data_IF_423163794845
#
_entry.id   IF_423163794845
#
_cell.length_a   1.000
_cell.length_b   1.000
_cell.length_c   1.000
_cell.angle_alpha   90.00
_cell.angle_beta   90.00
_cell.angle_gamma   90.00
#
_symmetry.space_group_name_H-M   'P 1'
#
loop_
_entity.id
_entity.type
_entity.pdbx_description
1 polymer ?
#
# COMPACT_ATOMS: atom_id res chain seq x y z
N UNK A 1 -19.76 5.06 -68.47
CA UNK A 1 -19.74 3.76 -66.91
C UNK A 1 -19.59 4.23 -65.68
N UNK A 2 -20.76 4.52 -65.13
CA UNK A 2 -20.93 5.63 -63.90
C UNK A 2 -21.29 4.31 -62.64
N UNK A 3 -20.64 4.60 -61.25
CA UNK A 3 -20.95 3.70 -60.03
C UNK A 3 -21.31 5.15 -59.52
N UNK A 4 -22.49 4.38 -58.70
CA UNK A 4 -22.85 5.13 -57.54
C UNK A 4 -22.46 4.81 -56.45
N UNK A 5 -22.03 5.77 -55.39
CA UNK A 5 -21.52 5.88 -54.49
C UNK A 5 -22.74 5.20 -52.93
N UNK A 6 -22.53 4.39 -52.37
CA UNK A 6 -23.57 3.96 -51.36
C UNK A 6 -22.66 4.65 -49.78
N UNK A 7 -23.56 5.40 -49.07
CA UNK A 7 -23.01 6.24 -47.89
C UNK A 7 -23.37 5.43 -46.98
N UNK A 8 -22.51 5.09 -45.88
CA UNK A 8 -22.79 4.34 -44.90
C UNK A 8 -23.15 5.63 -43.37
N UNK A 9 -24.00 5.77 -43.03
CA UNK A 9 -23.80 6.41 -41.92
C UNK A 9 -23.66 5.70 -40.69
N UNK A 10 -23.07 5.46 -39.88
CA UNK A 10 -22.74 4.92 -38.36
C UNK A 10 -23.06 5.63 -37.54
N UNK A 11 -24.32 5.53 -36.99
CA UNK A 11 -24.96 5.63 -36.09
C UNK A 11 -24.49 5.27 -34.44
N UNK A 12 -23.57 5.59 -33.83
CA UNK A 12 -22.88 5.28 -32.55
C UNK A 12 -23.93 5.85 -31.65
N UNK A 13 -24.84 5.24 -31.34
CA UNK A 13 -25.65 4.81 -30.06
C UNK A 13 -24.88 4.45 -28.48
N UNK A 14 -24.56 5.70 -27.99
CA UNK A 14 -23.77 5.30 -26.66
C UNK A 14 -24.88 4.90 -25.77
N UNK A 15 -25.21 3.62 -25.28
CA UNK A 15 -25.80 3.64 -24.09
C UNK A 15 -25.48 3.08 -22.96
N UNK A 16 -25.79 4.48 -22.03
CA UNK A 16 -25.20 4.17 -20.73
C UNK A 16 -26.10 3.70 -19.72
N UNK A 17 -25.59 2.69 -19.93
CA UNK A 17 -26.42 1.66 -18.30
C UNK A 17 -25.81 2.47 -16.74
N UNK A 18 -26.46 2.82 -16.71
CA UNK A 18 -26.53 3.67 -14.79
C UNK A 18 -27.22 1.76 -13.86
N UNK A 19 -26.23 1.73 -13.33
CA UNK A 19 -26.79 0.41 -12.52
C UNK A 19 -27.09 1.16 -10.38
N UNK A 20 -28.03 0.76 -10.21
CA UNK A 20 -28.54 1.32 -9.10
C UNK A 20 -27.64 0.64 -8.02
N UNK A 21 -27.17 1.73 -6.88
CA UNK A 21 -26.39 0.96 -5.71
C UNK A 21 -27.16 0.33 -5.31
N UNK A 22 -27.00 -1.22 -4.09
CA UNK A 22 -27.90 -1.36 -3.30
C UNK A 22 -27.88 -0.63 -1.79
N UNK A 23 -28.55 -1.02 -1.25
CA UNK A 23 -28.82 0.32 -0.03
C UNK A 23 -28.45 -0.82 0.93
N UNK A 24 -27.48 -0.06 2.30
CA UNK A 24 -26.34 -1.06 3.36
C UNK A 24 -27.58 -1.44 4.22
N UNK A 25 -28.19 -2.68 4.58
CA UNK A 25 -28.57 -2.99 5.18
C UNK A 25 -27.67 -2.89 6.85
N UNK A 26 -28.44 -2.22 8.04
CA UNK A 26 -27.75 -1.72 9.07
C UNK A 26 -27.81 -3.47 9.69
N UNK A 27 -26.77 -3.71 10.81
CA UNK A 27 -26.91 -5.07 11.54
C UNK A 27 -26.34 -4.40 12.74
N UNK A 28 -27.75 -4.16 13.47
CA UNK A 28 -28.17 -4.22 14.91
C UNK A 28 -26.98 -5.25 15.70
N UNK A 29 -25.74 -5.31 16.28
CA UNK A 29 -25.48 -6.21 17.26
C UNK A 29 -25.61 -6.13 18.72
N UNK A 30 -26.16 -6.92 19.34
CA UNK A 30 -26.83 -6.57 20.95
C UNK A 30 -25.97 -6.20 21.62
N UNK A 31 -26.25 -6.70 22.92
CA UNK A 31 -25.32 -6.02 24.04
C UNK A 31 -24.99 -7.34 24.86
N UNK A 32 -24.02 -6.76 25.81
CA UNK A 32 -23.83 -7.80 27.52
C UNK A 32 -22.92 -8.93 27.20
N UNK A 33 -22.33 -9.16 28.56
CA UNK A 33 -21.79 -8.38 29.40
C UNK A 33 -20.15 -8.83 30.55
N UNK A 34 -20.00 -8.32 31.02
CA UNK A 34 -19.45 -8.42 32.38
C UNK A 34 -18.63 -9.78 32.56
N UNK A 35 -17.54 -9.14 33.39
CA UNK A 35 -16.31 -10.30 33.82
C UNK A 35 -15.07 -9.42 34.52
N UNK A 36 -15.11 -8.65 35.52
CA UNK A 36 -14.65 -9.16 37.09
C UNK A 36 -13.11 -8.78 37.00
N UNK A 37 -12.89 -7.79 37.69
CA UNK A 37 -11.60 -7.55 38.00
C UNK A 37 -10.60 -8.40 39.06
N UNK A 38 -9.55 -8.43 38.48
CA UNK A 38 -8.64 -8.69 39.99
C UNK A 38 -8.09 -7.52 40.43
N UNK A 39 -7.62 -7.25 41.73
CA UNK A 39 -6.61 -5.98 41.85
C UNK A 39 -5.50 -7.05 42.10
N UNK A 40 -4.33 -6.53 41.86
CA UNK A 40 -3.08 -6.76 42.30
C UNK A 40 -2.15 -6.02 42.00
N UNK A 41 -1.94 -5.65 43.95
CA UNK A 41 -0.49 -4.56 43.95
C UNK A 41 0.18 -3.96 43.55
N UNK A 42 0.50 -2.89 44.22
CA UNK A 42 1.25 -1.71 44.30
C UNK A 42 2.36 -2.23 44.50
N UNK A 43 3.47 -2.15 43.31
CA UNK A 43 5.02 -2.13 43.58
C UNK A 43 5.82 -0.65 43.33
N UNK A 44 5.87 -0.44 44.71
CA UNK A 44 6.35 1.10 44.72
C UNK A 44 7.53 1.17 44.07
N UNK A 45 7.97 1.82 43.44
CA UNK A 45 8.58 2.32 42.56
C UNK A 45 10.28 3.03 43.28
N UNK A 46 11.15 1.86 43.78
CA UNK A 46 12.51 2.18 43.87
C UNK A 46 13.10 3.13 43.34
N UNK A 47 13.85 4.13 43.92
CA UNK A 47 14.57 5.45 42.58
C UNK A 47 15.98 4.69 42.69
N UNK A 48 16.01 3.93 41.95
CA UNK A 48 17.50 3.36 40.97
C UNK A 48 18.16 4.75 40.34
N UNK A 49 18.53 5.56 41.05
CA UNK A 49 19.82 5.80 41.06
C UNK A 49 20.34 5.75 39.51
N UNK A 50 19.93 6.15 38.46
CA UNK A 50 20.37 6.07 36.47
C UNK A 50 21.40 6.62 36.44
N UNK A 51 22.46 6.56 37.29
CA UNK A 51 24.12 6.66 36.79
C UNK A 51 23.72 7.88 35.18
N UNK A 52 24.51 8.99 35.71
CA UNK A 52 24.16 10.21 34.12
C UNK A 52 25.51 9.12 33.32
N UNK A 53 25.41 8.12 32.61
CA UNK A 53 25.70 7.90 31.82
C UNK A 53 26.27 9.38 30.39
N UNK A 54 27.66 9.60 30.85
CA UNK A 54 27.68 10.80 30.03
C UNK A 54 28.16 10.32 28.49
N UNK A 55 26.45 10.28 27.82
CA UNK A 55 27.12 10.36 26.29
C UNK A 55 28.27 10.82 25.91
N UNK A 56 29.37 10.81 26.07
CA UNK A 56 30.52 11.32 24.93
C UNK A 56 29.88 10.74 23.68
N UNK A 57 28.60 11.64 23.46
CA UNK A 57 28.84 10.96 21.67
C UNK A 57 29.85 11.86 21.16
N UNK A 58 30.96 11.06 20.99
CA UNK A 58 31.54 11.38 19.75
C UNK A 58 31.00 11.38 18.85
N UNK A 59 31.83 13.30 18.66
CA UNK A 59 31.01 13.44 16.78
C UNK A 59 31.48 12.44 15.69
N UNK A 60 30.33 11.57 15.14
CA UNK A 60 30.62 10.88 14.07
C UNK A 60 31.71 11.47 13.05
N UNK A 61 32.59 10.99 12.82
CA UNK A 61 33.84 12.24 12.73
C UNK A 61 33.17 12.76 11.57
N UNK A 62 33.06 13.94 11.66
CA UNK A 62 32.67 14.55 10.46
C UNK A 62 32.87 14.34 9.04
N UNK A 63 32.23 12.92 8.23
CA UNK A 63 32.81 12.72 7.31
C UNK A 63 32.26 14.16 5.89
N UNK A 64 33.49 14.68 5.82
CA UNK A 64 33.37 15.86 4.57
C UNK A 64 32.99 15.22 3.43
N UNK A 65 31.94 15.71 2.29
CA UNK A 65 32.02 14.83 1.10
C UNK A 65 33.02 14.84 0.31
N UNK A 66 33.24 14.19 -0.37
CA UNK A 66 34.41 13.78 -1.44
C UNK A 66 34.18 15.11 -2.56
N UNK A 67 33.32 15.60 -3.17
CA UNK A 67 32.70 17.14 -3.22
C UNK A 67 32.39 17.93 -2.40
N UNK A 68 33.11 19.01 -2.80
CA UNK A 68 32.04 20.11 -1.92
C UNK A 68 30.88 20.75 -3.02
N UNK A 69 30.02 21.11 -2.74
CA UNK A 69 29.13 21.93 -3.34
C UNK A 69 29.80 23.04 -4.27
N UNK A 70 28.96 23.04 -5.15
CA UNK A 70 29.63 24.20 -5.89
C UNK A 70 29.40 25.98 -5.19
N UNK A 71 30.20 26.66 -5.46
CA UNK A 71 30.32 28.32 -5.15
C UNK A 71 28.58 29.11 -4.89
N UNK A 72 28.21 28.82 -6.04
CA UNK A 72 26.69 28.93 -6.85
C UNK A 72 25.85 28.72 -5.59
N UNK A 73 25.96 26.82 -5.25
CA UNK A 73 24.84 26.30 -3.77
C UNK A 73 25.43 27.50 -3.05
N UNK A 74 26.46 27.32 -2.51
CA UNK A 74 27.11 28.32 -1.12
C UNK A 74 26.53 29.53 -1.05
N UNK A 75 26.49 30.39 -1.80
CA UNK A 75 25.91 31.32 -1.92
C UNK A 75 24.86 31.87 -1.86
N UNK A 76 24.05 30.56 -2.75
CA UNK A 76 22.30 30.85 -2.93
C UNK A 76 21.96 30.34 -1.10
N UNK A 77 22.88 29.02 -0.23
CA UNK A 77 22.44 28.86 0.90
C UNK A 77 22.32 30.07 1.64
N UNK A 78 23.51 30.71 1.38
CA UNK A 78 23.73 32.28 2.85
C UNK A 78 22.51 33.30 1.72
N UNK A 79 22.23 33.36 0.93
CA UNK A 79 21.11 34.41 0.22
C UNK A 79 20.09 34.55 0.76
N UNK A 80 19.72 33.08 -0.02
CA UNK A 80 17.82 32.75 0.16
C UNK A 80 17.28 32.92 1.31
N UNK A 81 17.98 32.95 2.82
CA UNK A 81 17.34 33.23 4.30
C UNK A 81 15.72 34.29 3.85
N UNK A 82 15.78 35.19 3.08
CA UNK A 82 14.89 36.19 2.91
C UNK A 82 13.61 36.22 1.85
N UNK A 83 13.91 34.96 1.01
CA UNK A 83 12.52 34.63 -0.55
C UNK A 83 12.73 33.06 -0.42
N UNK A 84 11.02 33.01 0.82
CA UNK A 84 10.53 31.75 0.74
C UNK A 84 9.65 31.83 -0.90
N UNK A 85 9.33 32.69 -1.43
CA UNK A 85 8.78 32.73 -2.47
C UNK A 85 9.48 32.26 -3.78
N UNK A 86 10.61 32.14 -3.38
CA UNK A 86 11.45 31.53 -4.54
C UNK A 86 11.66 29.54 -4.93
N UNK A 87 10.55 29.28 -3.57
CA UNK A 87 10.71 27.47 -3.23
C UNK A 87 9.43 26.87 -3.43
N UNK A 88 8.66 27.87 -4.09
CA UNK A 88 7.17 27.11 -4.01
C UNK A 88 6.69 27.91 -5.43
N UNK A 89 5.85 27.19 -5.92
CA UNK A 89 5.14 26.90 -7.29
C UNK A 89 3.96 28.69 -7.26
N UNK A 90 4.22 29.33 -7.95
CA UNK A 90 4.04 30.96 -7.60
C UNK A 90 2.29 30.63 -8.64
N UNK A 91 0.96 31.10 -8.63
CA UNK A 91 0.15 31.44 -9.37
C UNK A 91 0.08 32.82 -9.99
N UNK A 92 0.51 33.39 -10.80
CA UNK A 92 0.80 34.06 -12.11
C UNK A 92 -0.34 34.38 -13.10
N UNK A 93 -1.04 35.44 -12.67
CA UNK A 93 -2.33 35.35 -14.22
C UNK A 93 -2.97 34.19 -14.21
N UNK A 94 -3.76 33.61 -13.30
CA UNK A 94 -4.70 32.03 -13.64
C UNK A 94 -3.22 30.99 -13.66
N UNK A 95 -2.53 31.27 -13.89
CA UNK A 95 -1.10 30.02 -14.25
C UNK A 95 -0.40 29.46 -13.35
N UNK A 96 -0.20 28.56 -13.09
CA UNK A 96 0.62 27.93 -12.01
C UNK A 96 2.12 27.55 -12.54
N UNK A 97 3.37 28.30 -12.36
CA UNK A 97 4.42 28.74 -12.80
C UNK A 97 5.37 27.76 -11.75
N UNK A 98 6.25 27.06 -12.40
CA UNK A 98 7.27 26.28 -11.63
C UNK A 98 7.63 27.47 -10.52
N UNK A 99 8.87 26.61 -9.60
CA UNK A 99 9.43 27.20 -8.35
C UNK A 99 11.07 27.59 -9.37
N UNK A 100 11.20 29.00 -9.36
CA UNK A 100 12.55 29.54 -9.59
C UNK A 100 13.91 28.64 -9.31
N UNK A 101 13.70 28.08 -8.41
CA UNK A 101 14.94 26.92 -8.05
C UNK A 101 13.98 25.51 -8.27
N UNK A 102 14.96 24.91 -9.19
CA UNK A 102 14.38 23.62 -9.22
C UNK A 102 14.54 22.28 -8.15
N UNK A 103 13.88 21.67 -7.51
CA UNK A 103 13.57 20.53 -6.74
C UNK A 103 14.93 19.58 -6.22
N UNK A 104 15.95 19.86 -7.28
CA UNK A 104 17.19 19.40 -7.14
C UNK A 104 18.28 20.12 -6.59
N UNK A 105 18.18 21.46 -7.22
CA UNK A 105 19.13 22.45 -5.98
C UNK A 105 18.51 22.80 -5.03
N UNK A 106 16.86 22.72 -4.73
CA UNK A 106 16.77 22.56 -3.17
C UNK A 106 17.42 21.68 -2.63
N UNK A 107 16.82 20.67 -2.82
CA UNK A 107 17.70 19.12 -1.97
C UNK A 107 19.16 19.58 -2.02
N UNK A 108 20.26 20.37 -3.39
CA UNK A 108 21.08 20.73 -2.78
C UNK A 108 21.55 21.56 -1.18
N UNK A 109 20.68 23.04 -2.17
CA UNK A 109 20.63 23.94 -0.59
C UNK A 109 20.31 23.36 0.72
N UNK A 110 19.49 22.63 0.73
CA UNK A 110 19.45 21.38 2.18
C UNK A 110 20.49 21.01 2.51
N UNK A 111 21.14 20.03 1.19
CA UNK A 111 22.70 19.97 2.28
C UNK A 111 23.21 20.40 2.82
N UNK A 112 23.92 21.49 1.93
CA UNK A 112 24.73 22.78 2.11
C UNK A 112 24.22 23.04 3.56
N UNK A 113 22.82 23.68 3.65
CA UNK A 113 22.10 24.04 4.99
C UNK A 113 22.65 23.41 6.20
N UNK A 114 22.25 22.03 5.78
CA UNK A 114 22.61 20.44 7.44
C UNK A 114 24.23 20.17 7.03
N UNK A 115 24.78 20.40 6.43
CA UNK A 115 26.51 20.05 7.17
C UNK A 115 26.62 21.95 7.16
N UNK A 116 26.15 22.99 7.46
CA UNK A 116 26.39 23.82 7.94
C UNK A 116 26.06 24.05 9.56
N UNK A 117 25.15 23.33 9.62
CA UNK A 117 24.23 23.53 10.88
C UNK A 117 23.20 24.19 10.76
N UNK A 118 22.65 24.67 9.91
CA UNK A 118 21.72 25.14 9.50
C UNK A 118 20.29 24.62 9.57
N UNK A 119 19.03 24.93 9.75
CA UNK A 119 17.95 24.81 9.60
C UNK A 119 17.25 24.88 8.58
N UNK A 120 17.51 23.74 7.40
CA UNK A 120 16.69 24.22 5.82
C UNK A 120 15.14 25.00 5.95
N UNK A 121 14.40 25.18 6.92
CA UNK A 121 13.29 25.34 6.96
C UNK A 121 13.27 26.57 7.75
N UNK A 122 13.66 27.18 8.81
CA UNK A 122 13.49 28.23 9.65
C UNK A 122 14.50 29.09 8.90
N UNK A 123 15.60 28.70 8.73
CA UNK A 123 16.88 29.64 8.76
C UNK A 123 17.17 30.05 6.67
N UNK A 124 17.12 29.02 6.17
CA UNK A 124 16.82 29.24 4.66
C UNK A 124 15.47 28.58 4.04
N UNK A 125 14.28 28.81 4.89
CA UNK A 125 12.95 29.11 3.64
C UNK A 125 12.30 27.93 3.13
N UNK A 126 13.66 26.78 2.74
CA UNK A 126 13.20 25.83 2.14
C UNK A 126 11.55 24.85 2.64
N UNK A 127 11.19 24.53 1.79
CA UNK A 127 9.38 23.91 1.92
C UNK A 127 9.78 22.28 2.42
N UNK A 128 8.80 22.56 3.66
CA UNK A 128 9.24 20.98 4.51
C UNK A 128 9.19 19.74 3.76
N UNK A 129 10.33 19.09 3.90
CA UNK A 129 9.81 17.41 2.70
C UNK A 129 8.60 16.83 3.89
N UNK A 130 7.64 16.63 2.74
CA UNK A 130 6.86 15.30 3.40
C UNK A 130 7.79 13.69 4.00
N UNK A 131 7.38 14.07 4.94
CA UNK A 131 7.68 12.34 5.47
C UNK A 131 8.95 12.67 5.76
N UNK A 132 9.80 13.75 6.42
CA UNK A 132 10.88 14.20 7.05
C UNK A 132 10.78 14.87 8.65
N UNK A 133 11.15 14.28 9.68
CA UNK A 133 11.22 14.57 10.69
C UNK A 133 12.02 15.58 11.16
N UNK A 134 11.80 16.60 11.87
CA UNK A 134 13.00 17.41 12.41
C UNK A 134 14.10 17.18 12.88
N UNK A 135 14.40 15.71 12.67
CA UNK A 135 15.89 15.20 12.92
C UNK A 135 16.49 14.91 11.81
N UNK A 136 15.62 14.94 10.62
CA UNK A 136 17.04 14.51 9.39
C UNK A 136 16.36 13.06 9.00
N UNK A 137 15.19 12.50 10.09
CA UNK A 137 14.67 10.84 10.22
C UNK A 137 14.12 10.98 9.27
N UNK A 138 14.28 10.23 7.62
CA UNK A 138 12.87 9.69 6.72
C UNK A 138 12.29 9.09 7.50
N UNK A 139 10.91 9.99 8.12
CA UNK A 139 9.60 9.23 7.88
C UNK A 139 9.12 8.52 6.96
N UNK A 140 9.80 7.40 6.56
CA UNK A 140 8.85 6.78 5.90
C UNK A 140 7.28 6.63 6.05
N UNK A 141 6.45 8.04 5.23
CA UNK A 141 5.26 7.92 5.65
C UNK A 141 4.72 6.27 5.05
N UNK A 142 3.67 5.77 6.07
CA UNK A 142 4.22 4.42 6.46
C UNK A 142 3.12 3.97 5.02
N UNK A 143 3.78 2.95 4.22
CA UNK A 143 3.05 2.64 2.92
C UNK A 143 1.93 1.79 3.88
N UNK A 144 0.89 3.07 3.51
CA UNK A 144 -0.67 2.68 3.78
C UNK A 144 -0.97 1.34 2.37
N UNK A 145 -0.46 1.14 1.49
CA UNK A 145 -0.49 0.20 0.50
C UNK A 145 0.36 -1.09 1.09
N UNK A 146 0.46 -1.38 1.84
CA UNK A 146 1.28 -3.48 1.66
C UNK A 146 0.10 -3.51 1.55
N UNK A 147 -0.56 -3.67 0.42
CA UNK A 147 -1.79 -4.37 -0.20
C UNK A 147 -0.63 -5.89 0.09
N UNK A 148 -1.75 -6.58 1.24
CA UNK A 148 -2.03 -7.96 1.22
C UNK A 148 -1.51 -8.78 -0.52
N UNK A 149 -0.51 -9.90 -0.69
CA UNK A 149 -0.29 -10.31 -1.86
C UNK A 149 -1.44 -10.74 -2.33
N UNK A 150 -2.22 -10.62 -3.20
CA UNK A 150 -3.52 -11.70 -3.96
C UNK A 150 -2.74 -12.92 -4.28
N UNK A 151 -3.03 -13.96 -3.20
CA UNK A 151 -2.53 -14.93 -3.07
C UNK A 151 -3.71 -16.51 -3.96
N UNK A 152 -3.53 -15.68 -5.28
CA UNK A 152 -4.49 -16.19 -6.33
C UNK A 152 -4.14 -17.94 -6.77
N UNK A 153 -2.84 -18.34 -6.24
CA UNK A 153 -2.57 -19.48 -6.44
C UNK A 153 -2.56 -20.18 -5.70
N UNK A 154 -2.57 -19.64 -4.02
CA UNK A 154 -2.70 -20.48 -2.93
C UNK A 154 -4.18 -21.10 -2.91
N UNK A 155 -5.38 -20.18 -3.28
CA UNK A 155 -6.47 -19.92 -3.66
C UNK A 155 -7.32 -21.04 -4.40
N UNK A 156 -6.37 -21.07 -5.78
CA UNK A 156 -6.17 -22.37 -6.29
C UNK A 156 -5.93 -23.65 -6.07
N UNK A 157 -5.19 -23.91 -5.05
CA UNK A 157 -4.62 -24.90 -4.67
C UNK A 157 -5.86 -25.84 -3.83
N UNK A 158 -6.06 -24.64 -2.76
CA UNK A 158 -7.15 -24.89 -1.90
C UNK A 158 -8.50 -25.35 -2.14
N UNK A 159 -8.87 -25.03 -3.46
CA UNK A 159 -10.56 -25.58 -4.47
C UNK A 159 -9.85 -26.67 -4.65
N UNK A 160 -8.37 -26.79 -5.74
CA UNK A 160 -8.29 -28.23 -5.84
C UNK A 160 -8.47 -29.20 -4.75
N UNK A 161 -7.89 -29.23 -3.80
CA UNK A 161 -7.80 -29.80 -2.52
C UNK A 161 -9.18 -30.64 -2.04
N UNK A 162 -10.30 -29.31 -2.02
CA UNK A 162 -11.24 -29.39 -1.77
C UNK A 162 -12.39 -30.34 -2.41
N UNK A 163 -11.97 -30.26 -3.76
CA UNK A 163 -12.27 -31.50 -4.99
C UNK A 163 -11.95 -32.55 -4.99
N UNK A 164 -11.15 -32.66 -4.36
CA UNK A 164 -10.26 -34.08 -4.10
C UNK A 164 -11.03 -34.93 -2.96
N UNK A 165 -11.21 -34.08 -2.08
CA UNK A 165 -11.65 -34.36 -0.66
C UNK A 165 -13.15 -34.92 -1.01
N UNK A 166 -13.83 -33.96 -1.55
CA UNK A 166 -15.02 -34.27 -2.16
C UNK A 166 -15.23 -36.01 -2.91
N UNK A 167 -14.49 -36.24 -3.89
CA UNK A 167 -14.06 -37.69 -4.55
C UNK A 167 -13.98 -38.55 -3.75
N UNK A 168 -13.27 -38.07 -2.72
CA UNK A 168 -13.01 -39.63 -2.07
C UNK A 168 -14.14 -39.42 -1.34
N UNK A 169 -15.06 -38.60 -0.87
CA UNK A 169 -15.82 -38.83 0.00
C UNK A 169 -16.76 -39.55 -0.71
N UNK A 170 -17.08 -39.27 -2.02
CA UNK A 170 -18.06 -39.98 -2.95
C UNK A 170 -17.57 -41.71 -3.75
N UNK A 171 -16.40 -42.02 -3.24
CA UNK A 171 -15.82 -42.93 -4.15
C UNK A 171 -16.53 -44.01 -3.74
N UNK A 172 -17.06 -44.53 -2.22
CA UNK A 172 -17.63 -45.99 -2.04
C UNK A 172 -18.68 -45.92 -2.39
N UNK A 173 -19.99 -44.97 -2.60
CA UNK A 173 -20.81 -44.73 -3.19
C UNK A 173 -20.63 -45.24 -4.80
N UNK A 174 -20.04 -44.56 -5.83
CA UNK A 174 -19.47 -44.85 -6.97
C UNK A 174 -19.64 -46.48 -7.46
N UNK A 175 -18.53 -46.82 -6.12
CA UNK A 175 -18.10 -48.07 -6.38
C UNK A 175 -18.97 -49.29 -5.62
N UNK A 176 -20.19 -48.83 -4.90
CA UNK A 176 -21.64 -49.55 -4.57
C UNK A 176 -22.43 -49.52 -5.94
N UNK A 177 -22.54 -48.42 -6.32
CA UNK A 177 -23.69 -48.30 -8.16
C UNK A 177 -22.67 -49.13 -8.97
N UNK A 178 -21.63 -49.14 -8.91
CA UNK A 178 -20.89 -50.05 -10.22
C UNK A 178 -21.05 -51.32 -9.63
N UNK A 179 -20.88 -51.86 -8.48
CA UNK A 179 -21.32 -53.69 -8.18
C UNK A 179 -22.71 -53.54 -8.06
N UNK A 180 -23.68 -52.78 -8.29
CA UNK A 180 -24.82 -53.21 -8.39
C UNK A 180 -25.35 -53.17 -9.80
N UNK A 181 -24.50 -52.13 -10.75
CA UNK A 181 -25.02 -52.05 -11.99
C UNK A 181 -24.19 -53.70 -13.09
N UNK A 182 -23.34 -53.91 -12.74
CA UNK A 182 -22.77 -55.11 -12.88
C UNK A 182 -23.79 -56.38 -12.75
N UNK A 183 -23.63 -56.55 -11.64
CA UNK A 183 -24.89 -57.78 -11.06
C UNK A 183 -26.19 -57.78 -12.26
N UNK A 184 -26.67 -56.29 -12.23
CA UNK A 184 -28.13 -56.60 -12.82
C UNK A 184 -27.56 -56.92 -14.56
N UNK A 185 -26.48 -56.38 -14.89
CA UNK A 185 -26.14 -56.68 -16.40
C UNK A 185 -26.17 -58.26 -16.17
N UNK A 186 -25.24 -58.88 -15.32
CA UNK A 186 -25.20 -60.17 -15.21
C UNK A 186 -26.48 -61.14 -15.27
N UNK A 187 -27.49 -60.60 -14.29
CA UNK A 187 -28.79 -61.12 -14.64
C UNK A 187 -29.31 -61.22 -15.97
N UNK A 188 -29.16 -59.61 -16.41
CA UNK A 188 -30.14 -59.89 -17.57
C UNK A 188 -29.28 -60.03 -19.16
N UNK A 189 -27.83 -60.77 -18.73
CA UNK A 189 -27.53 -61.45 -20.15
C UNK A 189 -27.55 -63.04 -19.72
N UNK A 190 -27.71 -63.61 -18.67
CA UNK A 190 -28.81 -64.89 -18.68
C UNK A 190 -29.89 -65.36 -19.20
N UNK A 191 -29.28 -65.72 -20.59
CA UNK A 191 -31.16 -66.08 -21.26
C UNK A 191 -31.61 -66.79 -20.45
N UNK A 192 -32.75 -66.55 -20.26
CA UNK A 192 -34.08 -67.45 -20.03
C UNK A 192 -33.75 -68.60 -20.79
N UNK A 193 -33.35 -69.74 -20.50
CA UNK A 193 -33.45 -71.50 -20.50
C UNK A 193 -34.81 -71.62 -20.49
N UNK A 194 -36.03 -71.28 -20.68
CA UNK A 194 -37.05 -72.06 -20.64
C UNK A 194 -36.83 -73.87 -21.10
N UNK A 195 -36.32 -74.38 -19.81
CA UNK A 195 -36.65 -75.89 -20.27
C UNK A 195 -38.08 -76.61 -19.69
#
# INVERSE_FOLDING_TARGET
MARPAVGGVSALRHFSLSHPRPSSTAISASSSPSSSSPPSTLATPTPSSRSSASSSSEPRGLKFPRKFPTDWVIQQASYYHRRRADFYPTLVSGVWRKPRISARNQARIRKVALLCGLDPVKDVGLPRQSGVTARGSRVQERVRNVKLPEGKNEVKKYERQKKQQDLVERMPNIIAQWRKDRAAAKQKARPELDF
#
